data_IF_606285836744
#
_entry.id   IF_606285836744
#
_cell.length_a   1.000
_cell.length_b   1.000
_cell.length_c   1.000
_cell.angle_alpha   90.00
_cell.angle_beta   90.00
_cell.angle_gamma   90.00
#
_symmetry.space_group_name_H-M   'P 1'
#
loop_
_entity.id
_entity.type
_entity.pdbx_description
1 polymer ?
#
# COMPACT_ATOMS: atom_id res chain seq x y z
N UNK A 1 -0.94 5.27 12.36
CA UNK A 1 -1.20 6.27 11.33
C UNK A 1 -2.70 5.33 11.41
N UNK A 2 -3.45 6.03 10.39
CA UNK A 2 -4.70 5.45 9.78
C UNK A 2 -4.58 5.49 8.22
N UNK A 3 -3.99 4.60 7.44
CA UNK A 3 -4.69 4.32 6.04
C UNK A 3 -6.56 4.51 5.44
N UNK A 4 -7.16 3.86 5.94
CA UNK A 4 -8.16 3.91 5.64
C UNK A 4 -9.05 5.04 5.17
N UNK A 5 -8.78 6.13 5.44
CA UNK A 5 -9.12 7.27 4.73
C UNK A 5 -8.79 7.76 3.49
N UNK A 6 -7.45 7.47 3.04
CA UNK A 6 -6.94 7.27 1.67
C UNK A 6 -6.95 6.36 0.93
N UNK A 7 -7.92 4.88 1.48
CA UNK A 7 -8.24 3.87 0.91
C UNK A 7 -9.33 4.37 0.49
N UNK A 8 -9.75 5.31 1.25
CA UNK A 8 -11.78 5.15 0.75
C UNK A 8 -11.89 6.48 -0.14
N UNK A 9 -10.64 7.39 -0.11
CA UNK A 9 -10.93 8.65 -1.05
C UNK A 9 -10.46 7.91 -2.61
N UNK A 10 -9.66 6.58 -2.70
CA UNK A 10 -8.57 6.19 -3.64
C UNK A 10 -10.71 5.44 -4.02
N UNK A 11 -10.95 5.23 -3.49
CA UNK A 11 -12.65 4.07 -3.91
C UNK A 11 -13.30 4.65 -4.31
N UNK A 12 -13.69 6.16 -3.90
CA UNK A 12 -14.29 6.83 -3.92
C UNK A 12 -14.59 7.82 -4.89
N UNK A 13 -12.89 8.19 -5.16
CA UNK A 13 -12.58 9.04 -6.29
C UNK A 13 -12.39 9.05 -7.11
N UNK A 14 -10.89 8.31 -6.97
CA UNK A 14 -9.97 7.88 -8.26
C UNK A 14 -10.41 6.42 -8.92
N UNK A 15 -10.99 5.63 -8.12
CA UNK A 15 -11.17 4.21 -9.05
C UNK A 15 -13.00 4.29 -9.79
N UNK A 16 -13.54 5.00 -9.03
CA UNK A 16 -14.97 5.18 -10.19
C UNK A 16 -14.52 6.07 -11.63
N UNK A 17 -13.61 6.97 -11.82
CA UNK A 17 -13.21 7.64 -13.11
C UNK A 17 -12.53 6.25 -13.92
N UNK A 18 -11.97 5.41 -13.52
CA UNK A 18 -11.85 4.23 -14.65
C UNK A 18 -12.46 3.54 -15.59
N UNK A 19 -12.51 3.16 -16.50
CA UNK A 19 -13.51 2.60 -17.11
C UNK A 19 -13.16 0.76 -17.22
N UNK A 20 -13.99 -0.14 -17.60
CA UNK A 20 -14.35 -1.31 -17.04
C UNK A 20 -12.93 -2.06 -18.17
N UNK A 21 -12.23 -1.27 -19.18
CA UNK A 21 -11.64 -1.56 -20.36
C UNK A 21 -10.02 -1.03 -19.87
N UNK A 22 -9.60 0.03 -18.57
CA UNK A 22 -8.39 -0.01 -18.18
C UNK A 22 -7.97 -0.71 -17.14
N UNK A 23 -9.41 -1.39 -16.54
CA UNK A 23 -9.36 -2.17 -15.07
C UNK A 23 -8.85 -3.48 -16.06
N UNK A 24 -8.97 -3.90 -17.06
CA UNK A 24 -8.33 -4.78 -17.65
C UNK A 24 -7.60 -5.02 -17.68
N UNK A 25 -6.21 -3.95 -17.54
CA UNK A 25 -4.76 -3.77 -18.07
C UNK A 25 -4.19 -3.52 -16.38
N UNK A 26 -4.60 -2.91 -15.30
CA UNK A 26 -4.38 -2.46 -14.30
C UNK A 26 -3.95 -3.29 -13.42
N UNK A 27 -2.60 -3.55 -13.11
CA UNK A 27 -1.95 -4.11 -11.47
C UNK A 27 -2.06 -3.63 -10.41
N UNK A 28 -0.74 -3.90 -9.78
CA UNK A 28 0.07 -3.68 -8.73
C UNK A 28 0.86 -2.01 -8.21
N UNK A 29 1.37 -2.55 -9.96
CA UNK A 29 2.24 -0.81 -10.47
C UNK A 29 1.35 0.43 -10.63
N UNK A 30 -0.14 -0.02 -10.95
CA UNK A 30 -1.54 0.82 -11.23
C UNK A 30 -1.72 1.58 -9.70
N UNK A 31 -1.59 0.85 -8.54
CA UNK A 31 -2.06 0.97 -7.56
C UNK A 31 -1.04 2.24 -6.98
N UNK A 32 0.34 1.38 -7.12
CA UNK A 32 1.74 2.37 -6.34
C UNK A 32 1.34 3.04 -6.86
N UNK A 33 1.28 3.54 -8.26
CA UNK A 33 1.22 4.70 -8.99
C UNK A 33 0.19 5.82 -8.65
N UNK A 34 -0.56 5.17 -8.19
CA UNK A 34 -2.20 5.90 -7.49
C UNK A 34 -1.68 6.53 -6.29
N UNK A 35 -1.52 5.93 -5.29
CA UNK A 35 -1.10 5.98 -4.33
C UNK A 35 0.42 7.38 -4.14
N UNK A 36 1.64 7.14 -5.06
CA UNK A 36 2.59 7.91 -4.94
C UNK A 36 1.91 9.01 -5.22
N UNK A 37 1.54 9.15 -6.48
CA UNK A 37 1.04 10.65 -6.37
C UNK A 37 0.26 11.76 -5.58
N UNK A 38 -0.83 10.41 -4.85
CA UNK A 38 -1.04 11.07 -3.87
C UNK A 38 -0.36 11.57 -2.43
N UNK A 39 0.50 10.89 -2.15
CA UNK A 39 1.39 11.10 -1.15
C UNK A 39 2.77 11.51 -1.28
N UNK A 40 3.13 12.13 -2.55
CA UNK A 40 4.32 12.59 -3.28
C UNK A 40 4.45 14.03 -1.91
N UNK A 41 5.57 13.60 -1.13
CA UNK A 41 5.90 14.79 -0.20
C UNK A 41 7.76 14.81 -0.20
N UNK A 42 8.15 15.57 -1.22
CA UNK A 42 9.85 15.62 -0.95
C UNK A 42 10.55 16.76 -0.02
N UNK A 43 8.91 17.67 0.26
CA UNK A 43 9.36 18.87 1.46
C UNK A 43 9.81 18.18 2.85
N UNK A 44 8.90 17.54 2.93
CA UNK A 44 8.94 16.37 4.37
C UNK A 44 10.11 15.40 3.74
N UNK A 45 9.79 14.59 3.18
CA UNK A 45 10.35 12.99 3.19
C UNK A 45 11.28 13.29 1.84
N UNK A 46 12.34 11.83 2.20
CA UNK A 46 13.16 10.95 0.83
C UNK A 46 12.02 9.66 0.72
N UNK A 47 11.59 9.95 -0.19
CA UNK A 47 10.68 8.69 -0.82
C UNK A 47 11.44 8.18 -2.42
N UNK A 48 11.06 6.87 -1.83
CA UNK A 48 12.14 5.58 -2.41
C UNK A 48 10.77 4.35 -2.89
N UNK A 49 10.83 4.67 -4.22
CA UNK A 49 9.90 2.77 -4.74
C UNK A 49 10.83 1.98 -5.18
N UNK A 50 11.79 2.12 -4.98
CA UNK A 50 12.73 1.09 -5.24
C UNK A 50 14.57 1.60 -4.89
N UNK A 51 15.15 0.55 -4.16
CA UNK A 51 16.94 1.07 -3.72
C UNK A 51 17.36 0.06 -4.71
N UNK A 52 18.42 0.32 -5.99
CA UNK A 52 18.90 -0.52 -7.18
C UNK A 52 19.52 -1.82 -6.65
N UNK A 53 19.84 -1.84 -5.78
CA UNK A 53 20.48 -2.76 -5.11
C UNK A 53 20.51 -4.23 -4.69
N UNK A 54 19.47 -4.77 -3.86
CA UNK A 54 19.11 -5.86 -3.67
C UNK A 54 17.79 -6.34 -3.49
N UNK A 55 17.46 -6.73 -4.91
CA UNK A 55 16.10 -7.99 -5.29
C UNK A 55 15.32 -7.73 -3.64
N UNK A 56 14.29 -7.09 -3.24
CA UNK A 56 13.87 -7.59 -2.05
C UNK A 56 13.06 -6.00 -1.66
N UNK A 57 12.28 -6.03 -2.79
CA UNK A 57 11.09 -4.85 -3.29
C UNK A 57 10.10 -4.62 -1.99
N UNK A 58 10.25 -3.35 -1.29
CA UNK A 58 9.30 -2.68 -0.69
C UNK A 58 8.77 -1.60 -2.01
N UNK A 59 7.50 -1.39 -2.20
CA UNK A 59 6.89 -0.74 -3.03
C UNK A 59 6.93 0.66 -2.58
N UNK A 60 6.90 1.42 -1.06
CA UNK A 60 7.00 2.99 -0.91
C UNK A 60 7.79 3.15 0.16
N UNK A 61 8.59 3.92 0.43
CA UNK A 61 9.30 4.07 1.61
C UNK A 61 8.93 5.63 1.81
N UNK A 62 8.65 6.24 2.70
CA UNK A 62 8.74 7.68 3.22
C UNK A 62 9.29 8.32 4.12
N UNK A 63 10.69 8.72 4.42
CA UNK A 63 11.76 8.64 5.28
C UNK A 63 11.59 10.13 5.46
N UNK A 64 10.85 10.50 6.67
CA UNK A 64 11.48 12.05 6.95
C UNK A 64 13.15 12.32 6.96
N UNK A 65 13.12 13.30 6.57
CA UNK A 65 14.29 14.46 6.04
C UNK A 65 14.73 14.26 7.36
N UNK A 66 16.52 14.52 7.32
CA UNK A 66 16.98 14.50 8.78
C UNK A 66 16.93 15.85 9.29
N UNK A 67 16.71 17.08 8.43
CA UNK A 67 16.42 18.67 8.64
C UNK A 67 14.86 18.28 9.06
N UNK A 68 14.04 17.34 9.00
CA UNK A 68 12.82 17.71 9.43
C UNK A 68 12.29 16.99 10.19
N UNK A 69 12.81 16.14 10.89
CA UNK A 69 12.75 15.15 12.11
C UNK A 69 12.06 15.85 13.69
N UNK A 70 12.76 17.18 13.54
CA UNK A 70 11.80 18.16 14.47
C UNK A 70 9.99 18.27 14.70
N UNK A 71 9.50 18.00 13.50
CA UNK A 71 7.99 18.25 13.48
C UNK A 71 7.30 16.72 13.91
N UNK A 72 8.11 16.06 14.59
CA UNK A 72 7.82 14.45 15.20
C UNK A 72 7.18 13.69 13.88
N UNK A 73 6.99 13.71 12.76
CA UNK A 73 6.38 13.20 11.95
C UNK A 73 6.58 11.75 11.43
N UNK A 74 5.92 10.54 11.23
CA UNK A 74 6.30 9.50 11.35
C UNK A 74 7.23 8.64 10.00
N UNK A 75 7.66 8.17 10.10
CA UNK A 75 8.14 7.07 8.83
C UNK A 75 7.48 6.08 8.07
N UNK A 76 7.20 6.24 6.87
CA UNK A 76 6.26 5.42 6.54
C UNK A 76 6.85 4.17 5.49
N UNK A 77 6.55 2.95 5.43
CA UNK A 77 6.67 1.66 4.49
C UNK A 77 5.59 1.59 4.49
N UNK A 78 5.07 1.34 3.04
CA UNK A 78 3.82 0.51 2.55
C UNK A 78 3.87 -0.54 1.22
N UNK A 79 3.85 -2.07 1.62
CA UNK A 79 3.33 -2.70 0.13
C UNK A 79 2.44 -2.84 -0.18
N UNK A 80 2.05 -2.51 -1.72
CA UNK A 80 1.11 -2.76 -2.07
C UNK A 80 1.03 -4.46 -2.40
N UNK A 81 -0.53 -5.09 -2.54
CA UNK A 81 -0.80 -6.21 -3.62
C UNK A 81 -2.07 -5.99 -3.90
N UNK A 82 -2.12 -6.67 -5.10
CA UNK A 82 -3.05 -6.69 -6.44
C UNK A 82 -3.53 -7.91 -6.49
N UNK A 83 -4.95 -7.97 -6.49
CA UNK A 83 -5.83 -9.61 -6.44
C UNK A 83 -6.68 -8.92 -7.46
N UNK A 84 -6.52 -9.58 -8.84
CA UNK A 84 -7.35 -9.82 -9.92
C UNK A 84 -8.81 -10.43 -9.37
N UNK A 85 -9.68 -9.17 -10.15
CA UNK A 85 -11.33 -9.85 -9.81
C UNK A 85 -11.51 -11.84 -10.06
N UNK A 86 -10.83 -12.35 -11.27
CA UNK A 86 -10.66 -13.76 -11.68
C UNK A 86 -9.97 -14.50 -10.37
N UNK A 87 -9.29 -13.99 -9.67
CA UNK A 87 -8.51 -14.32 -8.41
C UNK A 87 -9.47 -14.11 -7.14
N UNK A 88 -10.17 -13.23 -7.23
CA UNK A 88 -11.49 -13.17 -5.89
C UNK A 88 -12.24 -14.14 -6.27
N UNK A 89 -12.32 -14.87 -7.94
CA UNK A 89 -13.77 -15.41 -7.95
C UNK A 89 -15.23 -14.23 -8.07
N UNK A 90 -15.03 -13.26 -8.14
CA UNK A 90 -16.21 -12.26 -7.94
C UNK A 90 -16.26 -11.08 -9.22
N UNK A 91 -17.12 -10.53 -9.39
CA UNK A 91 -17.55 -9.23 -10.21
C UNK A 91 -17.45 -8.06 -9.39
N UNK A 92 -17.11 -6.96 -9.87
CA UNK A 92 -17.04 -5.75 -9.19
C UNK A 92 -17.95 -5.08 -8.62
N UNK A 93 -19.31 -5.38 -9.14
CA UNK A 93 -21.00 -4.91 -8.26
C UNK A 93 -20.93 -5.58 -7.38
N UNK A 94 -20.59 -7.14 -6.71
CA UNK A 94 -20.35 -7.30 -5.72
C UNK A 94 -19.49 -7.49 -4.70
N UNK A 95 -18.26 -6.74 -4.95
CA UNK A 95 -17.12 -6.31 -4.59
C UNK A 95 -17.32 -4.58 -3.76
N UNK A 96 -18.19 -4.32 -4.77
CA UNK A 96 -18.53 -2.59 -4.31
C UNK A 96 -19.56 -2.80 -2.96
N UNK A 97 -20.05 -3.85 -3.04
CA UNK A 97 -21.48 -3.87 -1.86
C UNK A 97 -20.90 -4.80 -0.47
N UNK A 98 -19.62 -5.84 -0.84
CA UNK A 98 -19.22 -6.60 0.66
C UNK A 98 -18.76 -5.47 1.76
N UNK A 99 -19.20 -5.85 2.80
CA UNK A 99 -18.51 -5.28 4.06
C UNK A 99 -17.08 -5.47 3.93
N UNK A 100 -16.39 -5.06 5.12
CA UNK A 100 -14.73 -4.76 5.21
C UNK A 100 -14.32 -6.22 5.55
N UNK A 101 -15.18 -7.02 5.98
CA UNK A 101 -14.83 -7.86 7.30
C UNK A 101 -14.77 -9.54 6.38
N UNK A 102 -15.88 -9.31 5.19
CA UNK A 102 -16.16 -10.17 4.45
C UNK A 102 -15.19 -9.88 3.41
N UNK A 103 -14.87 -8.99 2.68
CA UNK A 103 -13.34 -9.10 2.15
C UNK A 103 -12.60 -9.20 2.54
N UNK A 104 -11.70 -9.24 4.17
CA UNK A 104 -10.69 -9.73 4.47
C UNK A 104 -10.37 -10.93 4.68
N UNK A 105 -11.86 -11.91 4.84
CA UNK A 105 -12.00 -12.68 4.80
C UNK A 105 -11.66 -13.74 3.01
N UNK A 106 -12.03 -13.00 2.46
CA UNK A 106 -11.56 -14.03 1.10
C UNK A 106 -10.11 -14.79 1.07
N UNK A 107 -10.30 -15.32 0.65
CA UNK A 107 -8.90 -16.84 0.54
C UNK A 107 -7.92 -15.94 -0.13
N UNK A 108 -7.76 -15.04 -1.29
CA UNK A 108 -6.89 -14.33 -2.23
C UNK A 108 -6.37 -13.04 -1.42
N UNK A 109 -7.38 -12.25 -0.28
CA UNK A 109 -6.78 -11.10 0.00
C UNK A 109 -5.77 -11.13 1.26
N UNK A 110 -6.55 -12.47 2.13
CA UNK A 110 -5.62 -12.96 3.29
C UNK A 110 -4.03 -13.85 2.86
N UNK A 111 -4.29 -14.48 1.82
CA UNK A 111 -3.11 -14.77 1.22
C UNK A 111 -1.81 -13.41 0.52
N UNK A 112 -2.35 -12.57 -0.03
CA UNK A 112 -1.74 -11.33 -0.35
C UNK A 112 -1.42 -10.76 0.83
N UNK A 113 -2.17 -10.50 2.17
CA UNK A 113 -2.05 -9.76 2.91
C UNK A 113 -0.77 -10.65 4.02
N UNK A 114 -0.44 -12.28 4.02
CA UNK A 114 0.46 -12.47 4.43
C UNK A 114 1.56 -12.40 3.44
N UNK A 115 1.68 -12.59 2.44
CA UNK A 115 2.59 -12.20 1.35
C UNK A 115 3.36 -10.56 1.81
N UNK A 116 2.50 -9.40 1.76
CA UNK A 116 3.04 -8.69 2.29
C UNK A 116 3.41 -8.29 3.54
N UNK A 117 2.97 -8.59 4.55
CA UNK A 117 3.97 -9.17 5.78
C UNK A 117 4.89 -9.16 6.02
N UNK A 118 5.57 -10.43 5.18
CA UNK A 118 6.53 -11.13 5.01
C UNK A 118 7.86 -10.35 4.01
N UNK A 119 6.97 -9.01 3.10
CA UNK A 119 7.89 -8.62 2.61
C UNK A 119 8.30 -7.21 3.41
N UNK A 120 7.22 -6.57 4.04
CA UNK A 120 7.70 -5.94 5.10
C UNK A 120 8.57 -6.22 6.29
N UNK A 121 8.31 -6.97 7.04
CA UNK A 121 9.39 -7.19 7.74
C UNK A 121 10.99 -7.68 7.31
N UNK A 122 11.27 -8.15 5.91
CA UNK A 122 12.85 -8.08 5.48
C UNK A 122 13.21 -6.62 5.77
N UNK A 123 12.21 -5.96 5.27
CA UNK A 123 12.30 -4.33 4.38
C UNK A 123 12.90 -3.50 5.98
N UNK A 124 11.92 -3.64 6.94
CA UNK A 124 11.93 -2.87 8.25
C UNK A 124 13.12 -3.44 8.99
N UNK A 125 13.45 -4.39 8.87
CA UNK A 125 14.73 -4.77 9.76
C UNK A 125 16.36 -4.36 8.51
N UNK A 126 15.71 -3.89 7.53
CA UNK A 126 16.96 -3.62 6.78
C UNK A 126 16.99 -1.98 6.99
N UNK A 127 15.45 -1.31 7.17
CA UNK A 127 15.15 0.32 7.81
C UNK A 127 16.24 0.64 9.00
N UNK A 128 15.56 0.01 10.03
CA UNK A 128 16.46 -0.60 11.49
C UNK A 128 17.82 -0.37 10.81
N UNK A 129 18.08 -1.54 10.23
CA UNK A 129 19.62 -1.74 10.46
C UNK A 129 20.18 -0.16 9.76
N UNK A 130 19.88 0.52 8.87
CA UNK A 130 20.42 1.68 8.52
C UNK A 130 20.24 3.09 9.16
N UNK A 131 18.73 3.06 9.54
CA UNK A 131 18.49 4.38 10.73
C UNK A 131 18.73 4.66 12.16
N UNK A 132 18.86 3.33 12.74
CA UNK A 132 18.71 3.11 14.12
C UNK A 132 17.04 3.66 14.86
N UNK A 133 17.40 4.35 16.12
CA UNK A 133 16.59 4.71 17.24
C UNK A 133 15.84 6.01 16.95
N UNK A 134 16.61 6.35 15.88
CA UNK A 134 15.65 7.62 14.58
C UNK A 134 14.34 7.47 14.09
N UNK A 135 14.55 6.07 13.69
CA UNK A 135 13.51 5.92 12.61
C UNK A 135 12.13 5.58 13.47
N UNK A 136 11.31 6.23 13.19
CA UNK A 136 9.07 6.17 13.74
C UNK A 136 8.31 5.52 12.69
N UNK A 137 9.28 3.91 12.27
CA UNK A 137 8.22 3.71 11.55
C UNK A 137 7.17 2.94 11.47
N UNK A 138 5.93 3.29 11.10
CA UNK A 138 4.62 2.81 10.90
C UNK A 138 4.93 1.81 9.25
N UNK A 139 4.33 0.90 9.14
CA UNK A 139 3.87 -0.15 8.25
C UNK A 139 3.00 -0.47 7.43
N UNK A 140 2.31 -0.34 6.61
CA UNK A 140 1.11 -0.91 6.05
C UNK A 140 1.08 -1.90 5.11
N UNK A 141 0.35 -2.68 4.90
CA UNK A 141 -0.39 -3.36 3.90
C UNK A 141 -1.49 -2.88 2.73
N UNK A 142 -1.36 -2.48 2.08
CA UNK A 142 -2.66 -2.08 0.75
C UNK A 142 -2.21 -3.17 -0.15
N UNK A 143 -3.91 -3.94 0.01
CA UNK A 143 -4.16 -4.93 -1.06
C UNK A 143 -5.60 -4.65 -1.66
N UNK A 144 -5.40 -4.27 -2.82
CA UNK A 144 -6.31 -4.27 -4.16
C UNK A 144 -7.12 -5.52 -4.34
N UNK A 145 -8.06 -5.65 -4.23
CA UNK A 145 -9.07 -6.38 -5.17
C UNK A 145 -9.61 -5.69 -6.38
N UNK A 146 -8.95 -6.25 -7.71
CA UNK A 146 -9.43 -5.16 -9.03
C UNK A 146 -9.03 -3.88 -8.71
N UNK A 147 -9.69 -2.95 -9.14
CA UNK A 147 -10.13 -1.36 -8.21
C UNK A 147 -11.09 -0.78 -8.26
N UNK A 148 -11.72 -2.03 -6.77
CA UNK A 148 -13.17 -1.61 -6.62
C UNK A 148 -12.80 -1.33 -5.30
N UNK A 149 -12.26 -2.05 -4.49
CA UNK A 149 -11.88 -2.31 -2.99
C UNK A 149 -10.21 -2.50 -2.81
N UNK A 150 -10.02 -1.70 -1.70
CA UNK A 150 -8.83 -1.74 -1.10
C UNK A 150 -8.68 -2.08 0.31
N UNK A 151 -8.41 -3.21 0.67
CA UNK A 151 -7.93 -3.61 2.04
C UNK A 151 -6.95 -3.30 2.78
N UNK A 152 -6.09 -2.19 3.55
CA UNK A 152 -5.40 -1.72 4.19
C UNK A 152 -5.45 -2.21 5.78
N UNK A 153 -3.97 -2.52 6.09
CA UNK A 153 -3.45 -3.28 7.37
C UNK A 153 -2.19 -2.43 8.21
N UNK A 154 -2.42 -2.15 9.21
CA UNK A 154 -1.33 -1.47 10.06
C UNK A 154 -0.30 -2.92 11.03
N UNK A 155 0.90 -2.77 10.47
CA UNK A 155 1.67 -3.94 10.65
C UNK A 155 2.19 -3.69 11.89
N UNK A 156 2.51 -4.53 13.01
CA UNK A 156 3.43 -4.48 13.86
C UNK A 156 4.95 -4.73 13.78
#
# INVERSE_FOLDING_TARGET
GDMQPLCDFMEQKYFKVFSNRDYAHGNELTIKTAFLTLLFDDTLYIMESEAEVQRGHTDLTMIVRPDMRQYQVLDILIEFKFVPLQEAGLDGKTLEKMDMDALRALPAVQKKQREAQDGLARYRERLKAKFGDVLRLHSFSVVAVGFERLVSRAES
#
